data_IF_487011250975
#
_entry.id   IF_487011250975
#
_cell.length_a   1.000
_cell.length_b   1.000
_cell.length_c   1.000
_cell.angle_alpha   90.00
_cell.angle_beta   90.00
_cell.angle_gamma   90.00
#
_symmetry.space_group_name_H-M   'P 1'
#
loop_
_entity.id
_entity.type
_entity.pdbx_description
1 polymer ?
#
# COMPACT_ATOMS: atom_id res chain seq x y z
N UNK A 1 31.25 26.86 11.60
CA UNK A 1 32.26 25.61 11.31
C UNK A 1 32.94 25.35 10.36
N UNK A 2 33.77 26.51 10.76
CA UNK A 2 35.19 26.57 9.92
C UNK A 2 35.87 25.04 10.26
N UNK A 3 36.14 24.52 11.54
CA UNK A 3 37.19 23.53 11.33
C UNK A 3 36.48 22.37 11.17
N UNK A 4 35.25 21.99 10.75
CA UNK A 4 34.79 20.86 10.46
C UNK A 4 35.32 20.44 8.24
N UNK A 5 35.46 21.62 7.82
CA UNK A 5 35.40 21.84 6.71
C UNK A 5 36.88 21.64 6.03
N UNK A 6 38.19 21.96 6.99
CA UNK A 6 39.13 21.68 6.71
C UNK A 6 39.78 20.14 7.28
N UNK A 7 38.89 19.74 7.98
CA UNK A 7 39.25 18.12 8.08
C UNK A 7 39.03 17.53 6.78
N UNK A 8 37.92 17.54 7.08
CA UNK A 8 37.15 16.58 5.26
C UNK A 8 38.63 17.42 4.28
N UNK A 9 38.80 18.49 3.98
CA UNK A 9 39.52 19.07 3.02
C UNK A 9 40.95 18.19 2.74
N UNK A 10 41.13 17.85 4.43
CA UNK A 10 42.82 17.41 4.14
C UNK A 10 42.28 15.76 3.57
N UNK A 11 41.51 15.17 4.71
CA UNK A 11 40.89 14.03 4.06
C UNK A 11 40.81 13.79 2.26
N UNK A 12 40.04 14.81 2.14
CA UNK A 12 40.07 14.18 -0.47
C UNK A 12 41.06 14.88 -0.57
N UNK A 13 42.03 15.93 -0.23
CA UNK A 13 43.18 15.75 -0.97
C UNK A 13 43.71 14.92 -1.03
N UNK A 14 44.12 13.33 -0.44
CA UNK A 14 44.98 12.49 -0.68
C UNK A 14 44.10 11.56 -1.70
N UNK A 15 43.02 11.97 -2.80
CA UNK A 15 42.85 11.01 -3.88
C UNK A 15 43.18 11.32 -4.96
N UNK A 16 44.20 10.92 -5.49
CA UNK A 16 44.80 11.33 -6.82
C UNK A 16 43.78 11.02 -7.83
N UNK A 17 43.34 12.05 -8.68
CA UNK A 17 42.60 11.81 -10.05
C UNK A 17 40.88 12.13 -9.81
N UNK A 18 40.80 12.42 -8.54
CA UNK A 18 39.13 12.39 -7.98
C UNK A 18 39.13 14.26 -7.95
N UNK A 19 38.15 14.65 -8.90
CA UNK A 19 37.42 15.94 -8.73
C UNK A 19 36.84 16.18 -7.82
N UNK A 20 36.82 16.74 -6.41
CA UNK A 20 35.60 17.50 -5.48
C UNK A 20 34.53 18.46 -6.06
N UNK A 21 33.27 17.72 -6.01
CA UNK A 21 32.69 19.61 -6.32
C UNK A 21 31.71 19.16 -4.81
N UNK A 22 32.27 20.62 -4.37
CA UNK A 22 31.28 20.93 -3.21
C UNK A 22 30.55 21.94 -3.63
N UNK A 23 29.40 21.36 -2.98
CA UNK A 23 27.94 22.31 -3.65
C UNK A 23 27.58 22.49 -2.10
N UNK A 24 27.88 23.96 -1.87
CA UNK A 24 27.23 24.64 -0.42
C UNK A 24 25.57 25.49 -0.98
N UNK A 25 24.92 24.78 0.19
CA UNK A 25 23.53 25.23 0.28
C UNK A 25 23.30 26.62 1.05
N UNK A 26 22.81 27.60 0.43
CA UNK A 26 22.67 28.42 1.40
C UNK A 26 21.82 27.92 2.67
N UNK A 27 21.86 28.98 4.03
CA UNK A 27 21.22 28.88 5.39
C UNK A 27 20.41 28.06 5.02
N UNK A 28 19.97 26.74 6.05
CA UNK A 28 18.94 26.14 6.10
C UNK A 28 17.29 26.40 5.88
N UNK A 29 16.64 26.79 5.33
CA UNK A 29 15.10 27.67 5.44
C UNK A 29 14.76 27.61 6.94
N UNK A 30 14.15 28.82 7.30
CA UNK A 30 14.02 29.04 8.83
C UNK A 30 12.96 27.91 9.56
N UNK A 31 12.15 27.56 8.42
CA UNK A 31 11.80 26.60 8.82
C UNK A 31 10.64 25.39 7.30
N UNK A 32 10.57 24.34 7.90
CA UNK A 32 10.23 23.34 6.30
C UNK A 32 9.49 22.15 7.39
N UNK A 33 8.50 22.01 6.57
CA UNK A 33 6.94 20.94 6.88
C UNK A 33 6.97 19.90 5.92
N UNK A 34 7.52 18.25 5.93
CA UNK A 34 7.06 17.65 4.69
C UNK A 34 6.06 16.39 5.37
N UNK A 35 5.31 16.20 3.95
CA UNK A 35 3.97 14.66 4.48
C UNK A 35 4.06 14.01 3.90
N UNK A 36 3.99 12.79 4.59
CA UNK A 36 3.88 11.72 3.76
C UNK A 36 2.69 11.04 3.81
N UNK A 37 2.41 10.53 3.52
CA UNK A 37 0.70 9.24 3.68
C UNK A 37 1.19 7.50 3.38
N UNK A 38 0.89 6.67 4.24
CA UNK A 38 1.12 5.62 4.24
C UNK A 38 -0.57 4.52 4.42
N UNK A 39 -0.17 3.59 4.64
CA UNK A 39 -1.31 2.53 4.89
C UNK A 39 -2.77 2.91 4.15
N UNK A 40 -2.78 3.65 2.67
CA UNK A 40 -3.76 4.08 2.42
C UNK A 40 -5.06 2.47 1.90
N UNK A 41 -5.77 2.82 2.71
CA UNK A 41 -6.87 1.53 2.11
C UNK A 41 -8.71 2.07 2.12
N UNK A 42 -9.12 1.38 0.80
CA UNK A 42 -10.42 1.80 0.63
C UNK A 42 -11.32 0.51 1.59
N UNK A 43 -12.25 0.54 2.47
CA UNK A 43 -12.77 -0.11 3.01
C UNK A 43 -14.00 -0.02 2.85
N UNK A 44 -15.24 -1.26 2.94
CA UNK A 44 -16.55 -0.66 2.82
C UNK A 44 -17.38 -1.35 3.62
N UNK A 45 -18.15 -0.41 4.63
CA UNK A 45 -18.66 -0.94 5.91
C UNK A 45 -20.01 -0.63 5.70
N UNK A 46 -20.72 -1.32 6.06
CA UNK A 46 -22.58 -1.16 6.22
C UNK A 46 -23.12 -0.59 4.75
N UNK A 47 -22.48 -0.93 3.73
CA UNK A 47 -22.67 -0.12 2.11
C UNK A 47 -22.05 1.50 2.40
N UNK A 48 -21.26 1.90 3.24
CA UNK A 48 -20.86 2.94 2.80
C UNK A 48 -19.11 3.06 2.78
N UNK A 49 -18.71 3.45 1.54
CA UNK A 49 -17.41 2.95 1.49
C UNK A 49 -16.22 4.78 2.14
N UNK A 50 -15.63 4.10 2.42
CA UNK A 50 -14.35 5.23 3.61
C UNK A 50 -12.81 4.80 2.91
N UNK A 51 -11.93 5.22 3.08
CA UNK A 51 -10.07 5.96 2.97
C UNK A 51 -10.18 5.72 4.64
N UNK A 52 -9.43 4.72 4.57
CA UNK A 52 -8.73 5.00 5.55
C UNK A 52 -6.97 5.38 5.48
N UNK A 53 -6.19 6.16 6.19
CA UNK A 53 -4.63 6.17 5.93
C UNK A 53 -4.10 6.91 6.94
N UNK A 54 -2.73 7.28 6.98
CA UNK A 54 -1.56 7.33 7.74
C UNK A 54 -1.19 8.52 7.09
N UNK A 55 -1.04 9.40 8.08
CA UNK A 55 -0.51 10.99 7.99
C UNK A 55 1.30 11.14 8.24
N UNK A 56 1.96 11.08 8.06
CA UNK A 56 3.39 11.91 9.35
C UNK A 56 3.70 12.66 8.24
N UNK A 57 3.68 14.13 9.23
CA UNK A 57 4.29 15.00 9.08
C UNK A 57 5.68 15.54 9.58
N UNK A 58 6.92 15.62 9.56
CA UNK A 58 8.07 16.07 9.91
C UNK A 58 8.31 17.68 9.93
N UNK A 59 8.54 18.47 10.78
CA UNK A 59 9.21 19.19 11.06
C UNK A 59 10.68 19.34 10.88
N UNK A 60 11.25 20.52 10.18
CA UNK A 60 13.05 20.08 10.06
C UNK A 60 12.63 21.93 10.18
N UNK A 61 14.31 22.33 11.05
CA UNK A 61 15.04 23.83 10.65
C UNK A 61 13.80 24.92 11.80
N UNK A 62 14.47 25.68 12.09
CA UNK A 62 13.95 26.76 12.85
C UNK A 62 13.62 26.39 14.34
N UNK A 63 13.43 26.95 15.44
CA UNK A 63 12.69 27.12 16.28
C UNK A 63 11.53 25.84 16.17
N UNK A 64 11.29 25.10 16.84
CA UNK A 64 10.35 24.67 16.73
C UNK A 64 9.15 24.94 17.47
N UNK A 65 8.26 25.32 16.60
CA UNK A 65 7.09 26.00 16.86
C UNK A 65 5.79 25.00 17.01
N UNK A 66 5.44 24.30 18.43
CA UNK A 66 4.71 23.93 18.36
C UNK A 66 3.34 24.80 18.25
N UNK A 67 1.86 23.95 17.76
CA UNK A 67 0.88 24.75 17.51
C UNK A 67 -0.10 24.02 16.62
N UNK A 68 -1.21 24.40 16.00
CA UNK A 68 -2.23 23.98 15.07
C UNK A 68 -1.71 24.13 13.99
N UNK A 69 -1.59 23.40 13.28
CA UNK A 69 -1.96 22.70 11.59
C UNK A 69 -3.07 22.45 10.75
N UNK A 70 -3.35 23.32 9.60
CA UNK A 70 -3.85 22.38 8.73
C UNK A 70 -4.01 21.99 7.90
N UNK A 71 -4.13 20.21 8.17
CA UNK A 71 -4.20 19.57 6.50
C UNK A 71 -4.81 19.32 6.06
N UNK A 72 -4.59 19.68 4.56
CA UNK A 72 -6.11 19.47 3.43
C UNK A 72 -5.78 18.14 2.74
N UNK A 73 -7.16 17.77 2.86
CA UNK A 73 -7.40 16.45 1.56
C UNK A 73 -8.03 16.68 0.87
N UNK A 74 -7.79 16.08 -0.26
CA UNK A 74 -8.24 16.40 -1.53
C UNK A 74 -8.38 14.73 -2.03
N UNK A 75 -9.73 13.95 -2.53
CA UNK A 75 -9.87 12.64 -2.63
C UNK A 75 -11.63 12.98 -3.90
N UNK A 76 -10.94 12.75 -5.32
CA UNK A 76 -11.42 12.78 -6.14
C UNK A 76 -11.86 14.33 -6.61
N UNK A 77 -11.13 15.37 -5.98
CA UNK A 77 -12.00 16.68 -6.04
C UNK A 77 -12.31 17.15 -4.78
N UNK A 78 -12.94 16.41 -4.48
CA UNK A 78 -13.79 16.87 -2.65
C UNK A 78 -12.55 17.20 -1.71
N UNK A 79 -12.82 18.17 -0.94
CA UNK A 79 -11.64 18.73 -0.14
C UNK A 79 -12.35 18.54 0.71
N UNK A 80 -10.96 18.50 2.14
CA UNK A 80 -11.67 18.60 3.56
C UNK A 80 -10.18 18.77 4.81
N UNK A 81 -10.73 19.31 5.72
CA UNK A 81 -8.86 20.22 6.43
C UNK A 81 -9.30 19.75 7.79
N UNK A 82 -8.08 18.94 8.07
CA UNK A 82 -8.24 18.75 10.12
C UNK A 82 -7.13 19.48 10.83
N UNK A 83 -7.44 19.86 11.63
CA UNK A 83 -6.28 20.91 12.37
C UNK A 83 -5.87 19.85 13.62
N UNK A 84 -4.39 19.44 12.85
CA UNK A 84 -3.74 18.74 14.09
C UNK A 84 -2.54 19.45 14.71
N UNK A 85 -2.05 18.89 16.12
CA UNK A 85 -1.25 19.65 16.96
C UNK A 85 0.21 19.01 16.49
N UNK A 86 0.85 20.03 15.80
CA UNK A 86 2.82 19.77 15.42
C UNK A 86 3.52 20.44 16.79
N UNK A 87 4.18 18.75 17.17
CA UNK A 87 4.96 19.36 17.72
C UNK A 87 6.87 19.21 17.43
N UNK A 88 7.85 19.46 18.04
CA UNK A 88 8.87 19.95 17.78
C UNK A 88 9.54 18.65 16.89
N UNK A 89 8.94 17.39 16.47
CA UNK A 89 9.31 16.47 15.95
C UNK A 89 8.54 16.13 14.79
N UNK A 90 7.22 16.79 14.69
CA UNK A 90 6.36 17.04 13.61
C UNK A 90 4.45 16.41 13.95
N UNK A 91 3.95 15.44 13.30
CA UNK A 91 2.67 15.65 13.91
C UNK A 91 2.56 13.70 13.00
N UNK A 92 1.76 13.42 13.75
CA UNK A 92 1.48 12.02 13.05
C UNK A 92 -0.62 11.91 13.76
N UNK A 93 -1.52 11.70 12.10
CA UNK A 93 -2.65 11.63 12.16
C UNK A 93 -2.82 10.29 11.82
N UNK A 94 -3.23 8.92 12.55
CA UNK A 94 -3.56 7.66 12.14
C UNK A 94 -4.52 6.88 12.26
N UNK A 95 -5.20 6.18 11.03
CA UNK A 95 -6.43 5.61 10.96
C UNK A 95 -7.21 7.00 10.59
N UNK A 96 -7.16 7.82 10.25
CA UNK A 96 -7.86 9.17 9.75
C UNK A 96 -8.81 7.95 8.15
N UNK A 97 -9.61 8.45 8.76
CA UNK A 97 -10.89 7.74 7.61
C UNK A 97 -11.50 9.09 6.92
N UNK A 98 -11.82 9.00 5.55
CA UNK A 98 -13.01 9.96 4.72
C UNK A 98 -13.92 9.01 4.34
N UNK A 99 -14.72 9.43 3.99
CA UNK A 99 -15.76 8.55 3.26
C UNK A 99 -15.43 9.40 1.84
N UNK A 100 -15.98 8.38 0.95
CA UNK A 100 -16.09 8.42 -0.22
C UNK A 100 -17.17 7.60 -0.57
N UNK A 101 -17.69 8.39 -2.25
CA UNK A 101 -18.63 7.26 -2.50
C UNK A 101 -18.94 5.95 -3.41
N UNK A 102 -19.39 4.82 -2.44
CA UNK A 102 -19.47 3.79 -2.87
C UNK A 102 -19.05 2.87 -3.52
N UNK A 103 -19.78 3.55 -5.14
CA UNK A 103 -19.65 3.26 -6.48
C UNK A 103 -18.08 3.42 -6.96
N UNK A 104 -17.03 4.27 -6.47
CA UNK A 104 -15.86 4.46 -6.55
C UNK A 104 -15.29 3.60 -6.18
N UNK A 105 -14.48 2.40 -7.27
CA UNK A 105 -13.72 1.09 -7.30
C UNK A 105 -12.40 1.63 -7.16
N UNK A 106 -12.39 3.11 -7.63
CA UNK A 106 -10.35 3.22 -7.75
C UNK A 106 -10.57 5.14 -7.82
N UNK A 107 -9.14 5.67 -7.69
CA UNK A 107 -9.39 6.65 -7.50
C UNK A 107 -8.02 7.13 -7.01
N UNK A 108 -7.87 8.60 -7.08
CA UNK A 108 -6.49 9.12 -6.79
C UNK A 108 -6.79 10.30 -5.25
N UNK A 109 -5.82 10.99 -4.83
CA UNK A 109 -5.96 11.51 -3.57
C UNK A 109 -4.75 12.39 -3.07
N UNK A 110 -5.26 13.70 -2.54
CA UNK A 110 -3.73 14.30 -2.02
C UNK A 110 -3.60 14.69 -0.71
N UNK A 111 -2.46 15.05 -0.12
CA UNK A 111 -2.30 15.52 1.51
C UNK A 111 -1.62 16.81 1.00
N UNK A 112 -2.33 18.01 1.80
CA UNK A 112 -1.18 18.97 1.68
C UNK A 112 -1.28 20.02 2.80
N UNK A 113 -0.39 20.46 3.43
CA UNK A 113 0.51 21.00 3.99
C UNK A 113 0.29 23.12 3.61
N UNK A 114 0.38 23.46 4.80
CA UNK A 114 0.62 25.42 4.41
C UNK A 114 1.76 25.16 3.36
N UNK A 115 2.06 26.33 3.19
CA UNK A 115 3.15 26.83 2.26
C UNK A 115 3.97 27.04 3.15
N UNK A 116 5.37 26.54 2.95
CA UNK A 116 6.69 27.06 3.86
C UNK A 116 7.88 27.56 2.81
N UNK A 117 9.29 27.17 3.00
CA UNK A 117 9.93 27.59 2.17
C UNK A 117 10.44 26.67 1.09
N UNK A 118 9.81 25.34 1.66
CA UNK A 118 10.13 24.43 0.36
C UNK A 118 8.70 23.93 0.14
N UNK A 119 7.79 24.57 -1.06
CA UNK A 119 7.04 24.23 -1.39
C UNK A 119 6.95 22.44 -1.80
N UNK A 120 7.45 22.10 -2.49
CA UNK A 120 7.75 20.63 -3.10
C UNK A 120 7.62 19.57 -2.49
N UNK A 121 7.71 19.38 -0.74
CA UNK A 121 7.46 18.64 -0.12
C UNK A 121 5.79 18.75 0.63
N UNK A 122 5.88 20.04 0.53
CA UNK A 122 3.74 19.99 1.20
C UNK A 122 3.26 19.17 0.54
N UNK A 123 3.25 18.58 -0.38
CA UNK A 123 2.05 17.73 -1.12
C UNK A 123 2.37 16.37 -1.51
N UNK A 124 1.89 15.27 -1.02
CA UNK A 124 1.84 14.06 -0.61
C UNK A 124 0.79 13.48 -1.83
N UNK A 125 1.01 12.67 -2.98
CA UNK A 125 0.04 12.59 -3.61
C UNK A 125 -0.46 10.79 -3.56
N UNK A 126 -1.28 10.23 -3.58
CA UNK A 126 -1.67 8.83 -3.43
C UNK A 126 -2.74 8.59 -4.24
N UNK A 127 -2.83 6.41 -4.49
CA UNK A 127 -4.12 5.99 -5.27
C UNK A 127 -4.28 5.08 -4.21
N UNK A 128 -5.64 4.86 -4.65
CA UNK A 128 -6.36 4.01 -4.09
C UNK A 128 -7.19 2.94 -4.71
N UNK A 129 -7.70 1.91 -4.86
CA UNK A 129 -8.53 0.87 -5.49
C UNK A 129 -9.42 -0.14 -4.06
N UNK A 130 -9.90 -0.84 -5.15
CA UNK A 130 -10.79 -1.74 -4.44
C UNK A 130 -9.99 -2.16 -3.98
N UNK A 131 -10.25 -3.46 -2.62
CA UNK A 131 -9.04 -4.55 -2.59
C UNK A 131 -9.14 -5.70 -3.67
N UNK A 132 -7.89 -5.92 -4.03
CA UNK A 132 -8.20 -6.94 -4.79
C UNK A 132 -8.39 -8.53 -4.40
N UNK A 133 -9.43 -9.30 -5.00
CA UNK A 133 -9.91 -10.45 -4.34
C UNK A 133 -8.76 -11.62 -4.99
N UNK A 134 -8.55 -12.34 -3.81
CA UNK A 134 -7.20 -13.70 -4.59
C UNK A 134 -8.30 -14.84 -3.93
N UNK A 135 -9.03 -14.72 -5.14
CA UNK A 135 -10.07 -16.60 -5.43
C UNK A 135 -8.76 -17.90 -5.22
N UNK A 136 -9.29 -18.49 -4.26
CA UNK A 136 -8.67 -19.77 -4.54
C UNK A 136 -9.88 -20.94 -4.64
N UNK A 137 -9.71 -22.19 -5.66
CA UNK A 137 -10.59 -22.90 -5.69
C UNK A 137 -9.89 -24.13 -5.45
N UNK A 138 -10.57 -24.86 -4.59
CA UNK A 138 -10.75 -26.51 -3.89
C UNK A 138 -11.27 -27.42 -4.63
N UNK A 139 -10.81 -28.13 -5.08
CA UNK A 139 -11.13 -29.79 -6.31
C UNK A 139 -11.17 -30.89 -5.09
N UNK A 140 -12.14 -31.37 -4.63
CA UNK A 140 -12.28 -32.26 -3.49
C UNK A 140 -13.57 -32.56 -3.32
N UNK A 141 -13.48 -34.29 -3.11
CA UNK A 141 -14.91 -35.25 -2.75
C UNK A 141 -14.77 -35.37 -1.35
N UNK A 142 -13.59 -34.94 -0.61
CA UNK A 142 -13.87 -35.17 0.74
C UNK A 142 -14.10 -33.70 1.19
N UNK A 143 -15.02 -33.55 1.66
CA UNK A 143 -15.77 -32.41 2.71
C UNK A 143 -14.48 -31.66 3.91
N UNK A 144 -14.31 -33.28 4.68
CA UNK A 144 -13.38 -32.62 5.86
C UNK A 144 -12.12 -32.15 5.31
N UNK A 145 -11.17 -32.34 4.32
CA UNK A 145 -9.85 -31.87 3.95
C UNK A 145 -10.16 -30.62 3.40
N UNK A 146 -11.25 -30.61 2.42
CA UNK A 146 -11.78 -29.05 1.92
C UNK A 146 -12.22 -28.19 2.86
N UNK A 147 -12.71 -28.76 3.90
CA UNK A 147 -12.91 -27.70 4.77
C UNK A 147 -11.44 -27.17 5.77
N UNK A 148 -10.94 -28.12 5.95
CA UNK A 148 -9.34 -27.49 6.31
C UNK A 148 -8.58 -26.46 5.45
N UNK A 149 -8.42 -26.96 4.13
CA UNK A 149 -7.99 -25.77 3.72
C UNK A 149 -8.99 -24.37 2.93
N UNK A 150 -10.13 -24.72 3.46
CA UNK A 150 -11.00 -23.30 3.04
C UNK A 150 -10.87 -22.62 4.26
N UNK A 151 -10.63 -23.24 5.66
CA UNK A 151 -10.06 -22.24 7.27
C UNK A 151 -8.74 -21.86 6.74
N UNK A 152 -7.97 -22.37 6.17
CA UNK A 152 -6.82 -21.88 6.01
C UNK A 152 -6.52 -20.39 5.02
N UNK A 153 -7.06 -21.14 4.45
CA UNK A 153 -6.91 -19.66 3.00
C UNK A 153 -7.70 -18.44 3.44
N UNK A 154 -8.73 -18.79 3.97
CA UNK A 154 -9.76 -17.87 4.72
C UNK A 154 -9.22 -16.37 5.62
N UNK A 155 -7.96 -16.96 6.41
CA UNK A 155 -7.30 -16.02 6.86
C UNK A 155 -6.38 -15.51 5.94
N UNK A 156 -6.74 -14.02 5.98
CA UNK A 156 -6.20 -12.93 5.37
C UNK A 156 -5.22 -12.75 6.10
N UNK A 157 -3.80 -13.24 5.33
CA UNK A 157 -2.36 -12.87 5.31
C UNK A 157 -2.25 -10.88 5.53
N UNK A 158 -2.87 -10.11 4.75
CA UNK A 158 -2.95 -8.75 4.49
C UNK A 158 -4.51 -8.55 4.91
N UNK A 159 -4.70 -7.45 5.61
CA UNK A 159 -5.73 -7.36 5.68
C UNK A 159 -7.02 -5.97 4.79
N UNK A 160 -5.92 -5.60 3.78
CA UNK A 160 -6.21 -5.05 2.50
C UNK A 160 -6.24 -6.21 1.06
N UNK A 161 -6.31 -7.29 1.75
CA UNK A 161 -6.45 -8.40 0.47
C UNK A 161 -8.19 -8.93 0.81
N UNK A 162 -8.84 -9.30 0.20
CA UNK A 162 -10.37 -10.52 0.06
C UNK A 162 -9.74 -11.52 -0.22
N UNK A 163 -10.47 -12.27 0.64
CA UNK A 163 -10.14 -13.81 -0.07
C UNK A 163 -11.54 -14.66 -0.27
N UNK A 164 -11.45 -15.20 -1.33
CA UNK A 164 -12.73 -15.92 -1.66
C UNK A 164 -12.04 -17.77 -1.98
N UNK A 165 -12.76 -18.14 -1.35
CA UNK A 165 -12.19 -19.51 -1.39
C UNK A 165 -13.64 -20.46 -1.72
N UNK A 166 -13.81 -21.07 -2.99
CA UNK A 166 -14.61 -22.04 -3.28
C UNK A 166 -14.26 -23.77 -3.23
N UNK A 167 -15.45 -24.29 -2.64
CA UNK A 167 -14.70 -25.57 -2.92
C UNK A 167 -16.01 -26.28 -3.92
N UNK A 168 -15.08 -27.36 -4.65
CA UNK A 168 -16.22 -27.71 -5.98
C UNK A 168 -15.73 -29.56 -6.33
N UNK A 169 -16.68 -30.18 -5.89
CA UNK A 169 -16.51 -31.64 -5.93
C UNK A 169 -15.98 -32.23 -7.67
N UNK A 170 -15.12 -33.22 -7.30
CA UNK A 170 -14.49 -33.57 -9.35
C UNK A 170 -15.59 -33.83 -9.87
N UNK A 171 -16.77 -33.85 -9.22
CA UNK A 171 -18.11 -34.33 -10.33
C UNK A 171 -18.84 -33.26 -11.05
N UNK A 172 -17.88 -31.60 -10.48
CA UNK A 172 -18.67 -30.04 -11.05
C UNK A 172 -17.06 -29.78 -11.11
N UNK A 173 -16.28 -30.19 -11.63
CA UNK A 173 -15.14 -29.73 -12.41
C UNK A 173 -15.22 -28.66 -13.34
N UNK A 174 -16.24 -28.93 -14.27
CA UNK A 174 -16.30 -27.82 -15.13
C UNK A 174 -17.48 -26.66 -15.00
N UNK A 175 -17.67 -26.57 -13.48
CA UNK A 175 -18.17 -24.70 -12.76
C UNK A 175 -16.60 -24.57 -12.31
N UNK A 176 -15.15 -24.40 -12.39
CA UNK A 176 -13.97 -23.94 -11.84
C UNK A 176 -14.25 -22.82 -12.66
N UNK A 177 -13.73 -21.28 -12.56
CA UNK A 177 -13.91 -20.53 -12.45
C UNK A 177 -12.63 -20.35 -12.54
N UNK A 178 -12.12 -20.88 -13.90
CA UNK A 178 -10.58 -21.14 -14.15
C UNK A 178 -9.73 -19.62 -14.59
N UNK A 179 -10.66 -18.89 -14.67
CA UNK A 179 -10.36 -17.27 -14.89
C UNK A 179 -9.90 -16.24 -13.82
N UNK A 180 -11.10 -16.46 -12.65
CA UNK A 180 -11.56 -15.95 -11.50
C UNK A 180 -10.17 -16.24 -10.24
N UNK A 181 -9.77 -17.67 -10.50
CA UNK A 181 -8.93 -18.54 -9.51
C UNK A 181 -7.79 -18.17 -9.69
N UNK A 182 -6.71 -17.57 -8.64
CA UNK A 182 -5.38 -17.96 -8.77
C UNK A 182 -4.58 -18.67 -7.82
N UNK A 183 -5.18 -19.86 -7.33
CA UNK A 183 -4.74 -20.87 -6.63
C UNK A 183 -6.06 -22.10 -6.71
N UNK A 184 -5.12 -23.03 -7.37
CA UNK A 184 -5.87 -24.37 -7.38
C UNK A 184 -5.27 -25.08 -6.51
N UNK A 185 -6.45 -25.66 -5.18
CA UNK A 185 -5.59 -26.82 -4.81
C UNK A 185 -6.51 -28.26 -5.47
N UNK A 186 -5.93 -28.81 -5.76
CA UNK A 186 -6.31 -30.69 -6.46
C UNK A 186 -6.40 -31.64 -5.28
N UNK A 187 -7.09 -32.01 -4.94
CA UNK A 187 -7.26 -33.28 -4.04
C UNK A 187 -8.00 -34.37 -4.26
N UNK A 188 -7.88 -34.79 -6.08
CA UNK A 188 -8.15 -35.68 -6.54
C UNK A 188 -7.23 -36.68 -7.23
N UNK A 189 -7.40 -38.16 -7.50
CA UNK A 189 -6.47 -38.37 -9.03
C UNK A 189 -5.74 -37.45 -9.49
N UNK A 190 -5.01 -37.61 -10.08
CA UNK A 190 -3.96 -36.74 -11.15
C UNK A 190 -4.81 -36.62 -12.70
N UNK A 191 -5.81 -35.38 -13.06
CA UNK A 191 -6.64 -35.35 -13.95
C UNK A 191 -6.31 -35.43 -15.29
N UNK A 192 -6.96 -35.95 -16.08
CA UNK A 192 -6.73 -36.15 -17.40
C UNK A 192 -7.53 -35.54 -18.49
N UNK A 193 -7.41 -35.98 -19.84
CA UNK A 193 -7.99 -35.33 -20.89
C UNK A 193 -7.98 -33.73 -20.87
N UNK A 194 -8.96 -33.30 -21.14
CA UNK A 194 -9.87 -31.74 -21.28
C UNK A 194 -9.29 -30.91 -19.83
N UNK A 195 -9.79 -31.76 -18.56
CA UNK A 195 -9.32 -31.51 -17.27
C UNK A 195 -8.01 -30.92 -17.08
N UNK A 196 -6.75 -31.67 -17.58
CA UNK A 196 -5.66 -31.59 -17.54
C UNK A 196 -4.70 -30.12 -18.27
N UNK A 197 -5.04 -30.10 -19.70
CA UNK A 197 -5.67 -29.15 -20.38
C UNK A 197 -5.65 -27.85 -19.98
N UNK A 198 -6.76 -27.99 -19.31
CA UNK A 198 -6.97 -26.65 -18.54
C UNK A 198 -6.38 -25.88 -17.18
N UNK A 199 -5.84 -27.19 -16.84
CA UNK A 199 -4.31 -26.91 -15.87
C UNK A 199 -3.24 -26.65 -16.33
N UNK A 200 -3.00 -27.01 -17.63
CA UNK A 200 -1.41 -26.87 -18.33
C UNK A 200 -1.60 -25.19 -18.36
N UNK A 201 -2.97 -24.83 -19.06
CA UNK A 201 -3.25 -22.90 -19.51
C UNK A 201 -2.92 -22.60 -18.29
N UNK A 202 -3.77 -22.68 -17.24
CA UNK A 202 -3.83 -22.14 -15.77
C UNK A 202 -2.27 -22.03 -15.58
N UNK A 203 -1.65 -22.86 -15.12
CA UNK A 203 0.11 -22.76 -14.79
C UNK A 203 0.75 -21.89 -15.64
N UNK A 204 0.53 -22.27 -17.36
CA UNK A 204 0.74 -21.36 -18.18
C UNK A 204 0.77 -19.50 -17.93
N UNK A 205 -0.31 -19.61 -17.24
CA UNK A 205 -1.11 -17.74 -17.53
C UNK A 205 -0.16 -17.42 -15.75
N UNK A 206 0.75 -18.68 -15.19
CA UNK A 206 1.29 -17.79 -14.04
C UNK A 206 0.62 -18.06 -12.69
N UNK A 207 -0.25 -18.88 -12.52
CA UNK A 207 -1.33 -19.41 -11.45
C UNK A 207 -0.51 -20.34 -10.89
N UNK A 208 -1.13 -20.69 -10.18
CA UNK A 208 -0.65 -21.82 -8.89
C UNK A 208 -1.50 -23.18 -8.90
N UNK A 209 -1.42 -24.46 -9.19
CA UNK A 209 -1.67 -25.42 -8.82
C UNK A 209 -0.55 -26.15 -7.34
N UNK A 210 -1.50 -26.86 -6.36
CA UNK A 210 -1.42 -27.74 -5.65
C UNK A 210 -1.89 -28.98 -5.66
N UNK A 211 -1.01 -29.84 -5.81
CA UNK A 211 -1.79 -31.23 -5.77
C UNK A 211 -1.56 -31.94 -4.28
N UNK A 212 -2.43 -32.46 -4.03
CA UNK A 212 -2.25 -33.96 -2.58
C UNK A 212 -2.99 -35.11 -2.56
#
# INVERSE_FOLDING_TARGET
>A
DGGRWSALREEFATLEGVHHFLLSYADRPERNLSVRVENVRRQTRGGDAELTLDVMVWAAGGDAVAGRIPIEFEVNGVRSVVEVELDAQGASLQGHRIPIDARLAAGWGSVGLPRDANPLDNRFYFVFSEPAVRAATIVSDDARIAEAFRRALAIPTDPGWRHRVDVIPLSRVDEVDWEGTGLLIWQEPLPSGGVAEEIERFVGSGRVVLFF
#
